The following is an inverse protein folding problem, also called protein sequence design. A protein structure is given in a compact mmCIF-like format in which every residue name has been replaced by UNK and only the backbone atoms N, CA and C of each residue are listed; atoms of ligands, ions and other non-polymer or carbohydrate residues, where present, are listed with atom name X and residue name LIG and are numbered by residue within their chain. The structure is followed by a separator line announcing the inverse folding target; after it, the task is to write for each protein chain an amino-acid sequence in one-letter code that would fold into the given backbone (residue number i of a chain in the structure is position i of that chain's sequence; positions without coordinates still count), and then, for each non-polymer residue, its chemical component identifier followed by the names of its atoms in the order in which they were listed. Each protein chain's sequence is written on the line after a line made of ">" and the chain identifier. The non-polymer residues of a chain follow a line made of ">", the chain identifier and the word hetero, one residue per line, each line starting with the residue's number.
data_IF_684228363920
#
_entry.id   IF_684228363920
#
_cell.length_a   1.000
_cell.length_b   1.000
_cell.length_c   1.000
_cell.angle_alpha   90.00
_cell.angle_beta   90.00
_cell.angle_gamma   90.00
#
_symmetry.space_group_name_H-M   'P 1'
#
loop_
_entity.id
_entity.type
_entity.pdbx_description
1 polymer ?
#
# COMPACT_ATOMS: atom_id res chain seq x y z
N UNK A 1 31.63 49.15 -33.91
CA UNK A 1 31.34 48.81 -32.39
C UNK A 1 30.30 49.03 -31.93
N UNK A 2 28.91 48.12 -32.52
CA UNK A 2 27.87 48.34 -32.10
C UNK A 2 26.51 47.30 -32.54
N UNK A 3 27.41 45.82 -33.14
CA UNK A 3 26.31 44.43 -33.25
C UNK A 3 27.16 43.63 -33.58
N UNK A 4 28.13 43.57 -32.40
CA UNK A 4 28.67 42.50 -31.74
C UNK A 4 28.59 41.84 -30.50
N UNK A 5 27.86 42.79 -29.75
CA UNK A 5 27.09 42.61 -28.33
C UNK A 5 26.06 41.69 -28.15
N UNK A 6 25.27 41.53 -29.48
CA UNK A 6 24.12 40.68 -29.25
C UNK A 6 24.06 38.97 -29.46
N UNK A 7 25.23 38.88 -29.69
CA UNK A 7 25.38 37.54 -30.25
C UNK A 7 26.15 36.92 -29.33
N UNK A 8 26.06 37.00 -27.37
CA UNK A 8 26.89 36.46 -26.19
C UNK A 8 26.06 36.06 -25.52
N UNK A 9 24.74 36.44 -25.31
CA UNK A 9 23.52 36.67 -24.69
C UNK A 9 22.38 35.16 -25.21
N UNK A 10 22.54 35.08 -26.14
CA UNK A 10 21.87 33.86 -26.41
C UNK A 10 22.25 32.72 -26.80
N UNK A 11 23.68 32.55 -25.87
CA UNK A 11 24.21 31.37 -25.69
C UNK A 11 24.25 30.69 -24.45
N UNK A 12 23.92 31.79 -23.52
CA UNK A 12 23.36 31.00 -22.10
C UNK A 12 22.07 30.13 -21.67
N UNK A 13 21.17 30.60 -22.62
CA UNK A 13 20.06 29.81 -22.30
C UNK A 13 20.02 28.67 -22.45
N UNK A 14 20.94 27.66 -23.47
CA UNK A 14 20.69 26.49 -23.51
C UNK A 14 21.54 25.52 -22.23
N UNK A 15 22.20 25.86 -21.29
CA UNK A 15 22.71 25.08 -20.53
C UNK A 15 21.38 25.28 -19.01
N UNK A 16 20.46 25.34 -19.35
CA UNK A 16 20.09 25.54 -18.01
C UNK A 16 18.83 24.10 -18.10
N UNK A 17 19.11 23.59 -19.26
CA UNK A 17 18.52 22.04 -18.78
C UNK A 17 19.04 20.83 -18.74
N UNK A 18 20.53 21.28 -18.26
CA UNK A 18 21.61 20.27 -17.56
C UNK A 18 21.18 20.41 -15.91
N UNK A 19 19.79 20.29 -15.62
CA UNK A 19 19.48 20.23 -14.36
C UNK A 19 19.97 19.33 -13.64
N UNK A 20 21.32 20.04 -12.48
CA UNK A 20 22.67 19.38 -11.61
C UNK A 20 21.24 18.47 -10.70
N UNK A 21 21.67 17.35 -10.36
CA UNK A 21 20.94 16.50 -9.32
C UNK A 21 20.08 17.23 -8.39
N UNK A 22 18.84 17.30 -8.73
CA UNK A 22 17.53 17.11 -7.24
C UNK A 22 17.79 15.84 -7.26
N UNK A 23 18.55 15.20 -5.59
CA UNK A 23 18.63 14.32 -4.91
C UNK A 23 16.77 14.51 -4.71
N UNK A 24 16.53 13.48 -5.42
CA UNK A 24 15.28 13.26 -4.78
C UNK A 24 14.86 13.41 -3.40
N UNK A 25 14.45 14.46 -2.58
CA UNK A 25 13.85 14.43 -1.42
C UNK A 25 12.75 13.73 -1.34
N UNK A 26 12.79 12.39 -1.07
CA UNK A 26 12.05 11.80 -0.64
C UNK A 26 11.05 13.03 0.72
N UNK A 27 10.18 13.40 0.01
CA UNK A 27 9.45 13.84 0.76
C UNK A 27 8.27 13.27 1.31
N UNK A 28 8.45 12.51 1.92
CA UNK A 28 7.56 11.63 2.42
C UNK A 28 6.45 12.86 3.72
N UNK A 29 5.67 13.00 2.58
CA UNK A 29 4.90 14.12 2.75
C UNK A 29 3.85 13.73 4.27
N UNK A 30 4.15 14.81 5.45
CA UNK A 30 3.03 14.25 6.73
C UNK A 30 2.01 13.60 6.05
N UNK A 31 2.17 12.50 6.67
CA UNK A 31 0.69 11.38 6.47
C UNK A 31 -0.65 12.28 6.88
N UNK A 32 -1.56 12.27 6.02
CA UNK A 32 -2.36 12.96 5.92
C UNK A 32 -3.61 12.41 6.31
N UNK A 33 -4.91 12.70 7.80
CA UNK A 33 -5.84 11.95 7.64
C UNK A 33 -6.66 11.59 6.66
N UNK A 34 -7.08 10.43 6.35
CA UNK A 34 -8.52 10.94 5.73
C UNK A 34 -8.00 10.78 4.30
N UNK A 35 -9.07 10.87 3.29
CA UNK A 35 -8.90 10.61 1.77
C UNK A 35 -9.62 9.76 1.40
N UNK A 36 -9.31 9.55 0.00
CA UNK A 36 -9.75 8.69 -0.96
C UNK A 36 -8.73 7.85 -1.81
N UNK A 37 -8.66 6.35 -1.60
CA UNK A 37 -7.44 5.55 -2.47
C UNK A 37 -8.10 5.42 -3.78
N UNK A 38 -7.95 5.86 -5.00
CA UNK A 38 -8.34 4.66 -6.24
C UNK A 38 -7.49 3.58 -6.46
N UNK A 39 -7.90 2.68 -6.61
CA UNK A 39 -7.28 1.42 -7.17
C UNK A 39 -7.98 0.65 -8.43
N UNK A 40 -6.61 0.38 -9.34
CA UNK A 40 -6.85 0.11 -10.84
C UNK A 40 -7.31 -1.89 -10.36
N UNK A 41 -8.56 -2.50 -10.50
CA UNK A 41 -8.62 -3.82 -9.76
C UNK A 41 -8.28 -4.56 -11.32
N UNK A 42 -7.53 -5.83 -11.48
CA UNK A 42 -7.54 -6.98 -12.56
C UNK A 42 -8.75 -7.05 -13.13
N UNK A 43 -9.91 -7.10 -12.76
CA UNK A 43 -11.08 -7.68 -13.33
C UNK A 43 -12.13 -7.48 -12.33
N UNK A 44 -13.24 -7.03 -12.53
CA UNK A 44 -15.10 -7.38 -12.05
C UNK A 44 -14.56 -8.31 -10.97
N UNK A 45 -15.62 -7.82 -9.52
CA UNK A 45 -15.92 -9.10 -8.82
C UNK A 45 -16.94 -9.74 -9.43
N UNK A 46 -16.68 -11.18 -8.81
CA UNK A 46 -18.48 -12.09 -8.55
C UNK A 46 -18.92 -12.23 -7.75
N UNK A 47 -18.63 -11.94 -6.67
CA UNK A 47 -19.04 -12.05 -5.27
C UNK A 47 -18.24 -11.47 -4.35
N UNK A 48 -19.03 -11.16 -2.94
CA UNK A 48 -18.83 -10.72 -1.61
C UNK A 48 -18.25 -11.54 -1.00
N UNK A 49 -19.17 -12.48 -0.92
CA UNK A 49 -18.80 -14.13 -0.42
C UNK A 49 -17.95 -14.66 -0.08
N UNK A 50 -17.05 -14.47 1.33
CA UNK A 50 -15.57 -15.07 0.90
C UNK A 50 -15.65 -16.42 0.92
N UNK A 51 -17.20 -17.28 1.34
CA UNK A 51 -16.93 -18.26 1.21
C UNK A 51 -17.01 -19.15 -0.32
N UNK A 52 -17.84 -18.23 -1.18
CA UNK A 52 -18.39 -18.23 -2.39
C UNK A 52 -17.18 -17.94 -3.60
N UNK A 53 -16.24 -17.48 -3.00
CA UNK A 53 -15.52 -17.15 -4.11
C UNK A 53 -14.36 -17.30 -4.40
N UNK A 54 -14.02 -17.43 -5.41
CA UNK A 54 -12.85 -18.12 -6.12
C UNK A 54 -11.64 -17.40 -7.29
N UNK A 55 -11.87 -16.08 -7.06
CA UNK A 55 -10.71 -15.00 -7.50
C UNK A 55 -10.02 -14.04 -6.73
N UNK A 56 -8.62 -13.95 -7.75
CA UNK A 56 -7.68 -13.43 -6.37
C UNK A 56 -7.99 -11.99 -6.30
N UNK A 57 -8.72 -11.14 -7.45
CA UNK A 57 -9.00 -10.34 -6.89
C UNK A 57 -10.26 -9.75 -6.18
N UNK A 58 -11.04 -10.56 -5.68
CA UNK A 58 -11.82 -10.40 -4.49
C UNK A 58 -10.97 -10.60 -3.47
N UNK A 59 -10.09 -11.10 -3.23
CA UNK A 59 -8.97 -11.02 -1.96
C UNK A 59 -8.63 -9.77 -1.62
N UNK A 60 -8.33 -8.97 -2.33
CA UNK A 60 -7.85 -7.24 -2.61
C UNK A 60 -8.82 -6.83 -2.18
N UNK A 61 -10.13 -7.10 -2.28
CA UNK A 61 -11.22 -6.05 -2.00
C UNK A 61 -11.42 -6.71 -0.22
N UNK A 62 -12.08 -8.41 0.27
CA UNK A 62 -11.74 -8.74 1.81
C UNK A 62 -11.17 -8.53 2.65
N UNK A 63 -10.05 -8.37 2.15
CA UNK A 63 -8.80 -7.33 3.21
C UNK A 63 -9.18 -6.17 3.92
N UNK A 64 -9.65 -5.34 3.22
CA UNK A 64 -10.33 -4.26 3.50
C UNK A 64 -11.75 -4.83 4.16
N UNK A 65 -12.46 -5.70 4.38
CA UNK A 65 -13.78 -5.88 5.18
C UNK A 65 -14.07 -7.07 5.80
N UNK A 66 -12.91 -8.09 6.11
CA UNK A 66 -12.76 -9.15 6.49
C UNK A 66 -11.26 -9.40 7.32
N UNK A 67 -11.65 -9.44 8.49
CA UNK A 67 -10.40 -9.90 9.60
C UNK A 67 -10.09 -11.55 9.71
N UNK A 68 -9.07 -12.15 9.59
CA UNK A 68 -8.30 -13.27 9.64
C UNK A 68 -7.90 -13.30 10.70
N UNK A 69 -7.77 -15.07 11.46
CA UNK A 69 -7.35 -14.75 12.39
C UNK A 69 -5.07 -14.88 12.45
N UNK A 70 -5.24 -14.84 11.28
CA UNK A 70 -3.63 -14.71 11.30
C UNK A 70 -3.24 -14.19 9.79
N UNK A 71 -2.46 -12.86 9.65
CA UNK A 71 -2.48 -12.34 8.12
C UNK A 71 -0.85 -12.29 7.66
N UNK A 72 -0.89 -11.91 6.55
CA UNK A 72 0.26 -11.94 5.95
C UNK A 72 1.50 -10.43 5.81
N UNK A 73 2.44 -10.21 6.32
CA UNK A 73 2.97 -8.93 6.29
C UNK A 73 3.99 -8.61 4.87
N UNK A 74 4.22 -7.09 4.60
CA UNK A 74 4.68 -6.88 3.58
C UNK A 74 5.86 -7.53 2.94
N UNK A 75 6.40 -8.07 4.06
CA UNK A 75 7.45 -9.35 3.90
C UNK A 75 7.43 -11.12 3.52
N UNK A 76 5.68 -10.77 3.26
CA UNK A 76 5.36 -12.44 3.51
C UNK A 76 5.49 -13.08 4.81
N UNK A 77 5.48 -12.69 5.82
CA UNK A 77 5.73 -13.23 7.05
C UNK A 77 4.14 -13.38 7.60
N UNK A 78 3.59 -14.41 8.41
CA UNK A 78 2.41 -14.74 9.04
C UNK A 78 2.89 -14.13 10.37
N UNK A 79 1.78 -13.32 10.60
CA UNK A 79 1.69 -12.16 12.06
C UNK A 79 0.10 -12.61 12.51
N UNK A 80 0.12 -12.41 13.59
CA UNK A 80 -1.05 -11.85 14.20
C UNK A 80 -2.16 -11.47 13.64
N UNK A 81 -3.32 -11.81 13.65
CA UNK A 81 -4.46 -10.78 13.06
C UNK A 81 -5.77 -10.78 14.14
N UNK A 82 -6.47 -11.35 14.33
CA UNK A 82 -7.35 -11.24 15.14
C UNK A 82 -7.21 -12.39 16.31
N UNK A 83 -6.18 -13.23 16.32
CA UNK A 83 -5.29 -14.05 17.66
C UNK A 83 -4.59 -12.89 18.25
N UNK A 84 -4.25 -13.05 19.72
CA UNK A 84 -3.73 -12.23 20.46
C UNK A 84 -2.52 -13.56 21.36
N UNK A 85 -3.12 -14.53 21.49
CA UNK A 85 -2.05 -15.62 22.00
C UNK A 85 -2.36 -17.21 21.18
N UNK A 86 -1.43 -18.19 20.73
CA UNK A 86 -1.90 -19.36 20.61
C UNK A 86 -1.34 -20.45 21.33
N UNK A 87 -1.48 -21.50 21.09
CA UNK A 87 -1.09 -22.89 21.65
C UNK A 87 -1.02 -24.09 20.59
N UNK A 88 0.08 -24.57 19.91
CA UNK A 88 -0.10 -25.39 19.08
C UNK A 88 0.97 -26.79 19.52
N UNK A 89 1.41 -26.97 20.45
CA UNK A 89 1.74 -28.06 21.52
C UNK A 89 1.06 -29.35 20.90
N UNK A 90 -0.03 -29.78 20.63
CA UNK A 90 -0.89 -30.67 20.48
C UNK A 90 -1.02 -30.97 18.80
N UNK A 91 -0.44 -31.85 18.31
CA UNK A 91 -1.16 -31.86 16.67
C UNK A 91 -1.82 -31.48 16.10
N UNK A 92 -3.45 -32.10 16.93
CA UNK A 92 -4.45 -32.40 16.38
C UNK A 92 -5.62 -31.23 17.08
N UNK A 93 -5.22 -30.41 18.37
CA UNK A 93 -6.12 -29.56 18.83
C UNK A 93 -5.23 -27.94 18.88
N UNK A 94 -5.62 -27.03 18.14
CA UNK A 94 -4.73 -25.66 17.91
C UNK A 94 -6.16 -25.00 19.14
N UNK A 95 -5.35 -24.17 20.04
CA UNK A 95 -6.09 -23.49 21.04
C UNK A 95 -5.90 -21.73 20.14
N UNK A 96 -6.87 -21.20 19.98
CA UNK A 96 -6.42 -19.95 19.66
C UNK A 96 -7.47 -19.12 21.14
N UNK A 97 -6.34 -18.12 21.67
CA UNK A 97 -7.16 -16.78 21.96
C UNK A 97 -7.13 -15.66 21.40
N UNK A 98 -8.65 -15.78 21.32
CA UNK A 98 -8.80 -13.65 20.40
C UNK A 98 -8.46 -12.72 21.50
N UNK A 99 -8.19 -11.48 20.06
CA UNK A 99 -8.09 -10.20 20.45
C UNK A 99 -9.63 -9.46 21.29
N UNK A 100 -9.62 -8.87 22.38
CA UNK A 100 -10.81 -8.87 23.59
C UNK A 100 -11.52 -7.10 22.71
N UNK A 101 -12.40 -6.92 23.10
CA UNK A 101 -13.35 -5.98 21.77
C UNK A 101 -13.30 -5.70 20.78
N UNK A 102 -13.38 -6.79 20.01
CA UNK A 102 -13.35 -7.19 18.63
C UNK A 102 -14.88 -6.69 18.23
N UNK A 103 -15.30 -6.46 17.05
CA UNK A 103 -16.66 -6.23 16.62
C UNK A 103 -16.81 -6.19 15.52
N UNK A 104 -18.45 -6.34 15.05
CA UNK A 104 -18.55 -6.16 13.42
C UNK A 104 -19.01 -4.92 13.29
N UNK A 105 -19.38 -4.44 11.96
CA UNK A 105 -19.22 -4.03 11.47
C UNK A 105 -21.16 -2.57 12.01
N UNK A 106 -21.70 -3.63 12.44
CA UNK A 106 -23.29 -3.04 13.16
C UNK A 106 -23.28 -3.05 14.77
#
# INVERSE_FOLDING_TARGET
>A
MRRVAFAFIGLLLVAACGGGGSGGTNNSGTPQKGGTATIALESELRTLDPLDSSLLVEREVFYNMYDSLFTIDPTLKIKAGLVKTWDVSDPLNYEFTLQSGIKYHD
#
